data_IF_517061066071
#
_entry.id   IF_517061066071
#
_cell.length_a   1.000
_cell.length_b   1.000
_cell.length_c   1.000
_cell.angle_alpha   90.00
_cell.angle_beta   90.00
_cell.angle_gamma   90.00
#
_symmetry.space_group_name_H-M   'P 1'
#
loop_
_entity.id
_entity.type
_entity.pdbx_description
1 polymer ?
#
# COMPACT_ATOMS: atom_id res chain seq x y z
N UNK A 1 -77.68 -23.99 21.42
CA UNK A 1 -77.01 -23.84 20.00
C UNK A 1 -78.09 -25.04 19.58
N UNK A 2 -78.51 -24.18 18.14
CA UNK A 2 -79.34 -25.19 17.26
C UNK A 2 -78.02 -25.26 16.04
N UNK A 3 -78.44 -27.02 15.47
CA UNK A 3 -77.45 -27.69 14.96
C UNK A 3 -77.18 -26.56 13.13
N UNK A 4 -78.25 -25.59 13.04
CA UNK A 4 -77.91 -24.77 12.26
C UNK A 4 -76.74 -23.95 12.29
N UNK A 5 -76.46 -23.28 13.63
CA UNK A 5 -75.30 -22.62 13.87
C UNK A 5 -74.39 -23.29 14.06
N UNK A 6 -74.16 -24.82 14.53
CA UNK A 6 -73.33 -25.51 14.49
C UNK A 6 -72.56 -25.92 12.83
N UNK A 7 -73.34 -25.66 11.93
CA UNK A 7 -72.97 -26.12 10.59
C UNK A 7 -72.33 -25.27 10.18
N UNK A 8 -72.78 -23.69 10.61
CA UNK A 8 -72.45 -22.29 10.17
C UNK A 8 -70.93 -22.31 10.26
N UNK A 9 -70.83 -22.54 11.94
CA UNK A 9 -69.33 -21.97 12.60
C UNK A 9 -68.28 -23.16 11.86
N UNK A 10 -68.48 -24.60 12.04
CA UNK A 10 -68.04 -25.71 11.02
C UNK A 10 -67.57 -24.93 9.22
N UNK A 11 -68.72 -24.44 9.09
CA UNK A 11 -68.07 -23.78 7.36
C UNK A 11 -67.28 -23.06 7.34
N UNK A 12 -67.28 -22.13 8.62
CA UNK A 12 -66.55 -21.22 9.05
C UNK A 12 -65.32 -21.27 9.27
N UNK A 13 -64.94 -22.36 9.83
CA UNK A 13 -63.46 -23.22 9.99
C UNK A 13 -62.89 -23.72 9.43
N UNK A 14 -63.76 -24.30 8.48
CA UNK A 14 -63.06 -24.80 7.04
C UNK A 14 -62.44 -24.00 6.05
N UNK A 15 -63.27 -22.33 5.94
CA UNK A 15 -62.98 -21.57 5.03
C UNK A 15 -61.65 -21.31 5.80
N UNK A 16 -61.85 -21.04 6.71
CA UNK A 16 -60.57 -20.14 7.65
C UNK A 16 -59.58 -21.19 7.41
N UNK A 17 -59.51 -22.44 7.92
CA UNK A 17 -58.02 -22.97 7.41
C UNK A 17 -57.56 -23.24 6.12
N UNK A 18 -58.47 -23.49 5.14
CA UNK A 18 -58.08 -23.22 3.51
C UNK A 18 -57.41 -22.07 3.68
N UNK A 19 -57.96 -20.75 3.83
CA UNK A 19 -56.77 -19.03 4.00
C UNK A 19 -56.03 -19.33 4.24
N UNK A 20 -55.59 -20.20 5.95
CA UNK A 20 -54.40 -20.57 6.33
C UNK A 20 -53.09 -21.08 5.59
N UNK A 21 -53.71 -22.44 5.05
CA UNK A 21 -53.26 -23.35 4.08
C UNK A 21 -52.32 -22.51 2.85
N UNK A 22 -53.30 -21.42 2.45
CA UNK A 22 -52.92 -20.60 1.28
C UNK A 22 -52.21 -19.58 1.86
N UNK A 23 -52.16 -18.96 2.47
CA UNK A 23 -51.03 -17.86 3.54
C UNK A 23 -49.82 -18.54 4.21
N UNK A 24 -50.08 -19.78 3.91
CA UNK A 24 -48.40 -20.55 4.10
C UNK A 24 -47.92 -20.55 3.21
N UNK A 25 -48.48 -21.65 2.47
CA UNK A 25 -47.98 -21.68 0.82
C UNK A 25 -47.34 -20.57 0.75
N UNK A 26 -47.96 -19.25 0.48
CA UNK A 26 -47.53 -17.96 -0.09
C UNK A 26 -46.24 -17.61 1.20
N UNK A 27 -46.12 -17.67 2.37
CA UNK A 27 -45.05 -17.48 2.60
C UNK A 27 -44.02 -17.94 2.91
N UNK A 28 -44.10 -19.48 2.50
CA UNK A 28 -42.90 -20.31 2.56
C UNK A 28 -42.21 -20.30 0.95
N UNK A 29 -43.46 -19.81 0.05
CA UNK A 29 -42.95 -19.76 -1.23
C UNK A 29 -42.24 -17.77 -1.85
N UNK A 30 -42.21 -17.46 -0.62
CA UNK A 30 -41.93 -15.91 -0.37
C UNK A 30 -40.16 -16.14 0.48
N UNK A 31 -40.10 -16.76 1.42
CA UNK A 31 -38.95 -17.43 2.25
C UNK A 31 -38.34 -18.02 1.16
N UNK A 32 -38.73 -19.13 0.40
CA UNK A 32 -37.49 -19.88 -0.29
C UNK A 32 -36.92 -18.78 -1.73
N UNK A 33 -37.87 -17.95 -2.06
CA UNK A 33 -37.09 -17.01 -3.35
C UNK A 33 -36.40 -15.86 -2.08
N UNK A 34 -37.07 -15.94 -1.01
CA UNK A 34 -35.60 -14.19 -0.31
C UNK A 34 -34.30 -14.95 -0.24
N UNK A 35 -34.69 -16.80 0.22
CA UNK A 35 -33.19 -17.31 0.59
C UNK A 35 -32.37 -17.67 -0.57
N UNK A 36 -33.01 -17.84 -1.69
CA UNK A 36 -32.76 -18.04 -3.19
C UNK A 36 -31.87 -16.82 -3.45
N UNK A 37 -32.13 -15.31 -3.17
CA UNK A 37 -31.84 -14.55 -3.58
C UNK A 37 -30.72 -13.84 -2.33
N UNK A 38 -30.99 -14.17 -1.64
CA UNK A 38 -29.58 -13.73 -0.61
C UNK A 38 -28.35 -14.47 -0.12
N UNK A 39 -29.06 -16.21 -1.37
CA UNK A 39 -27.60 -16.66 -1.34
C UNK A 39 -27.09 -16.09 -2.79
N UNK A 40 -27.64 -16.01 -3.82
CA UNK A 40 -26.91 -15.08 -5.09
C UNK A 40 -25.75 -14.17 -4.57
N UNK A 41 -26.83 -12.93 -3.82
CA UNK A 41 -26.34 -12.33 -3.27
C UNK A 41 -24.73 -12.62 -2.53
N UNK A 42 -25.04 -13.24 -1.73
CA UNK A 42 -23.52 -13.64 -0.95
C UNK A 42 -22.59 -14.58 -1.73
N UNK A 43 -22.73 -15.23 -2.86
CA UNK A 43 -21.86 -15.32 -3.77
C UNK A 43 -21.54 -14.29 -4.80
N UNK A 44 -22.20 -13.21 -4.79
CA UNK A 44 -21.56 -12.08 -5.96
C UNK A 44 -20.74 -11.15 -4.74
N UNK A 45 -20.50 -11.41 -3.21
CA UNK A 45 -20.23 -10.62 -2.28
C UNK A 45 -18.31 -11.30 -2.26
N UNK A 46 -18.65 -12.82 -2.45
CA UNK A 46 -17.28 -13.61 -2.08
C UNK A 46 -16.72 -13.48 -3.62
N UNK A 47 -16.88 -13.24 -4.41
CA UNK A 47 -17.08 -13.48 -5.51
C UNK A 47 -15.94 -11.77 -5.91
N UNK A 48 -16.39 -10.80 -5.10
CA UNK A 48 -15.73 -9.77 -5.18
C UNK A 48 -14.71 -9.45 -4.09
N UNK A 49 -14.80 -10.35 -3.15
CA UNK A 49 -13.87 -10.38 -1.88
C UNK A 49 -12.86 -10.66 -2.48
N UNK A 50 -12.73 -12.14 -3.26
CA UNK A 50 -11.52 -12.52 -3.97
C UNK A 50 -11.33 -11.86 -5.08
N UNK A 51 -11.67 -11.05 -5.70
CA UNK A 51 -10.86 -10.05 -6.42
C UNK A 51 -9.97 -9.25 -5.81
N UNK A 52 -10.84 -8.29 -4.70
CA UNK A 52 -10.38 -7.22 -4.10
C UNK A 52 -8.79 -8.15 -3.52
N UNK A 53 -9.05 -9.28 -2.63
CA UNK A 53 -7.43 -9.90 -2.56
C UNK A 53 -6.69 -10.26 -3.26
N UNK A 54 -6.76 -10.25 -4.76
CA UNK A 54 -5.91 -10.74 -5.81
C UNK A 54 -5.62 -9.29 -6.08
N UNK A 55 -5.91 -8.37 -6.17
CA UNK A 55 -5.54 -6.71 -6.14
C UNK A 55 -4.90 -6.88 -5.21
N UNK A 56 -5.25 -6.74 -4.03
CA UNK A 56 -4.09 -6.37 -3.03
C UNK A 56 -2.90 -6.92 -3.05
N UNK A 57 -3.10 -7.95 -3.27
CA UNK A 57 -1.69 -9.42 -3.00
C UNK A 57 -0.78 -8.94 -4.34
N UNK A 58 -1.41 -8.45 -5.67
CA UNK A 58 -0.70 -8.05 -6.94
C UNK A 58 -0.23 -6.54 -6.14
N UNK A 59 -0.90 -5.67 -5.44
CA UNK A 59 -0.26 -4.22 -5.12
C UNK A 59 0.83 -4.52 -4.33
N UNK A 60 0.71 -5.36 -3.27
CA UNK A 60 1.91 -6.10 -2.05
C UNK A 60 3.45 -6.04 -3.03
N UNK A 61 3.14 -7.17 -3.73
CA UNK A 61 4.21 -7.39 -4.82
C UNK A 61 4.54 -6.48 -5.44
N UNK A 62 3.65 -5.34 -6.10
CA UNK A 62 4.68 -4.15 -6.85
C UNK A 62 5.59 -3.07 -5.59
N UNK A 63 4.92 -3.14 -4.42
CA UNK A 63 5.47 -2.62 -3.31
C UNK A 63 6.97 -3.11 -2.84
N UNK A 64 6.55 -4.27 -2.88
CA UNK A 64 8.19 -4.81 -2.42
C UNK A 64 9.22 -4.95 -3.45
N UNK A 65 8.44 -4.93 -5.08
CA UNK A 65 9.64 -4.82 -5.76
C UNK A 65 9.92 -3.05 -5.93
N UNK A 66 9.13 -2.47 -5.74
CA UNK A 66 9.62 -0.58 -5.03
C UNK A 66 10.72 -0.72 -4.22
N UNK A 67 10.42 -0.58 -2.91
CA UNK A 67 11.51 -0.86 -2.20
C UNK A 67 12.59 -1.83 -2.65
N UNK A 68 12.80 -2.87 -2.85
CA UNK A 68 13.73 -3.53 -3.52
C UNK A 68 14.73 -2.40 -4.16
N UNK A 69 13.58 -1.76 -5.51
CA UNK A 69 14.87 -1.43 -6.24
C UNK A 69 15.03 0.60 -5.61
N UNK A 70 14.52 0.95 -4.55
CA UNK A 70 15.15 2.18 -3.90
C UNK A 70 15.88 1.97 -2.75
N UNK A 71 16.30 0.38 -2.37
CA UNK A 71 17.64 -0.11 -1.54
C UNK A 71 18.50 0.42 -2.47
N UNK A 72 18.51 -0.70 -3.34
CA UNK A 72 19.44 -0.86 -4.37
C UNK A 72 20.00 0.59 -4.75
N UNK A 73 18.96 1.66 -4.76
CA UNK A 73 19.58 3.51 -5.23
C UNK A 73 20.13 3.76 -4.06
N UNK A 74 19.88 3.74 -2.78
CA UNK A 74 20.44 4.04 -1.64
C UNK A 74 21.59 3.69 -1.57
N UNK A 75 22.31 1.85 -2.37
CA UNK A 75 23.34 1.68 -1.98
C UNK A 75 24.29 2.22 -3.19
N UNK A 76 23.74 2.91 -4.54
CA UNK A 76 24.02 3.39 -5.79
C UNK A 76 24.80 4.92 -5.09
N UNK A 77 23.86 5.73 -4.05
CA UNK A 77 24.05 7.12 -3.76
C UNK A 77 25.28 6.51 -2.88
N UNK A 78 25.32 5.77 -2.08
CA UNK A 78 26.59 5.70 -0.56
C UNK A 78 27.96 5.73 -1.52
N UNK A 79 27.68 4.94 -2.55
CA UNK A 79 29.41 4.58 -3.05
C UNK A 79 29.40 6.22 -3.87
N UNK A 80 28.70 6.70 -4.49
CA UNK A 80 29.00 8.01 -5.32
C UNK A 80 29.63 8.76 -4.35
N UNK A 81 28.91 9.12 -3.20
CA UNK A 81 29.15 9.50 -2.53
C UNK A 81 30.16 9.44 -1.42
N UNK A 82 30.72 8.11 -1.27
CA UNK A 82 32.04 8.16 -0.99
C UNK A 82 33.08 8.44 -2.29
N UNK A 83 32.98 7.97 -3.56
CA UNK A 83 33.87 8.46 -4.56
C UNK A 83 33.87 9.85 -4.73
N UNK A 84 32.72 10.52 -4.50
CA UNK A 84 33.07 12.08 -4.52
C UNK A 84 33.71 12.84 -3.20
N UNK A 85 33.53 12.20 -2.23
CA UNK A 85 33.96 12.40 -1.07
C UNK A 85 35.93 12.18 -1.08
N UNK A 86 36.32 11.25 -2.15
CA UNK A 86 37.51 10.66 -2.05
C UNK A 86 38.58 11.72 -3.24
N UNK A 87 37.53 11.79 -4.25
CA UNK A 87 37.82 12.74 -5.34
C UNK A 87 38.01 14.36 -4.36
N UNK A 88 37.48 14.41 -4.20
CA UNK A 88 37.31 16.14 -3.24
C UNK A 88 38.83 16.09 -2.44
N UNK A 89 38.88 14.86 -1.23
CA UNK A 89 39.88 15.06 -0.95
C UNK A 89 40.99 14.77 -1.82
N UNK A 90 41.24 14.30 -2.76
CA UNK A 90 42.87 14.23 -3.36
C UNK A 90 42.85 15.50 -4.56
N UNK A 91 41.95 15.89 -4.87
CA UNK A 91 41.87 17.68 -5.72
C UNK A 91 42.10 18.29 -4.34
N UNK A 92 41.85 18.44 -3.15
CA UNK A 92 42.77 19.34 -2.30
C UNK A 92 43.84 18.74 -1.90
N UNK A 93 44.34 17.55 -1.57
CA UNK A 93 45.55 17.45 -1.48
C UNK A 93 46.70 17.64 -2.64
N UNK A 94 46.22 17.31 -3.95
CA UNK A 94 47.05 18.19 -5.05
C UNK A 94 46.68 19.71 -5.50
N UNK A 95 46.14 20.14 -4.71
CA UNK A 95 45.99 21.76 -4.89
C UNK A 95 46.87 22.31 -3.85
N UNK A 96 47.03 21.29 -2.77
CA UNK A 96 47.94 22.00 -1.34
C UNK A 96 49.32 21.74 -1.87
N UNK A 97 49.65 20.53 -2.59
CA UNK A 97 51.05 19.88 -2.73
C UNK A 97 51.56 21.07 -4.19
N UNK A 98 50.81 21.76 -4.82
CA UNK A 98 51.31 22.25 -5.98
C UNK A 98 50.84 23.78 -5.68
N UNK A 99 50.23 24.28 -4.89
CA UNK A 99 50.41 25.96 -4.28
C UNK A 99 51.79 25.90 -3.37
N UNK A 100 51.99 24.69 -2.42
CA UNK A 100 53.29 24.75 -1.84
C UNK A 100 54.63 25.07 -1.94
N UNK A 101 54.35 23.80 -3.28
CA UNK A 101 55.51 23.68 -4.25
C UNK A 101 56.04 24.99 -4.74
N UNK A 102 55.00 25.53 -5.55
CA UNK A 102 54.93 27.10 -6.18
C UNK A 102 55.49 28.01 -5.17
N UNK A 103 54.96 27.95 -3.99
CA UNK A 103 55.54 29.05 -3.21
C UNK A 103 56.42 29.20 -2.19
N UNK A 104 57.16 27.95 -1.88
CA UNK A 104 58.22 27.66 -1.70
C UNK A 104 59.63 28.18 -2.76
N UNK A 105 59.11 27.86 -3.70
CA UNK A 105 59.90 28.26 -4.99
C UNK A 105 59.98 29.97 -5.23
N UNK A 106 59.14 30.21 -5.60
CA UNK A 106 58.31 31.81 -5.37
C UNK A 106 57.83 32.27 -4.40
N UNK A 107 58.08 32.51 -3.39
CA UNK A 107 57.46 33.29 -2.11
C UNK A 107 56.58 34.68 -2.51
N UNK A 108 56.03 34.70 -3.48
CA UNK A 108 55.27 35.81 -4.22
C UNK A 108 53.72 35.27 -4.82
N UNK A 109 52.82 35.88 -4.20
CA UNK A 109 50.82 35.48 -5.07
C UNK A 109 50.55 36.91 -5.03
N UNK A 110 51.00 37.16 -6.74
CA UNK A 110 50.93 38.59 -7.28
C UNK A 110 52.03 39.77 -6.52
N UNK A 111 51.37 40.13 -5.94
CA UNK A 111 52.44 41.43 -5.13
C UNK A 111 52.69 41.27 -4.15
N UNK A 112 51.84 40.31 -3.17
CA UNK A 112 52.46 39.65 -1.87
C UNK A 112 53.29 38.91 -1.52
N UNK A 113 54.29 38.92 -1.03
CA UNK A 113 55.70 38.40 -0.10
C UNK A 113 55.17 37.43 1.11
N UNK A 114 55.56 35.89 0.68
CA UNK A 114 55.55 35.59 1.95
C UNK A 114 56.95 34.96 3.27
N UNK A 115 56.89 35.45 4.05
CA UNK A 115 58.22 34.99 4.91
C UNK A 115 58.42 34.03 5.08
N UNK A 116 56.77 32.98 5.15
CA UNK A 116 57.52 31.76 5.71
C UNK A 116 56.21 30.79 5.18
N UNK A 117 55.87 29.82 4.81
CA UNK A 117 55.07 28.89 4.26
C UNK A 117 55.20 27.67 4.81
N UNK A 118 54.26 27.25 5.19
CA UNK A 118 53.47 25.90 5.95
C UNK A 118 52.60 25.05 5.59
N UNK A 119 52.49 23.42 5.12
CA UNK A 119 51.48 23.01 4.61
C UNK A 119 50.20 22.97 5.74
N UNK A 120 49.24 23.02 4.79
CA UNK A 120 47.94 22.73 5.94
C UNK A 120 48.09 21.17 6.80
N UNK A 121 47.81 21.68 7.91
CA UNK A 121 47.96 20.50 9.11
C UNK A 121 46.23 20.30 9.18
N UNK A 122 46.30 18.81 8.95
CA UNK A 122 44.83 18.14 8.74
C UNK A 122 44.42 18.06 10.31
N UNK A 123 42.96 19.28 10.10
CA UNK A 123 41.89 19.59 11.03
C UNK A 123 41.83 17.94 12.04
#
# INVERSE_FOLDING_TARGET
>A
MTDKELKELVASLAIAQQKNEIQFAKNDAKIAKAFTEVSEQQRKTDAQLAKTDAQLAKTDAQLAKTDNKLDKLSEKIDRIATLVGNISNNQGDSAEEFFYRSLIAEPYLGKVHFDTIYRNLPA
#
